data_IF_802193088422
#
_entry.id   IF_802193088422
#
_cell.length_a   1.000
_cell.length_b   1.000
_cell.length_c   1.000
_cell.angle_alpha   90.00
_cell.angle_beta   90.00
_cell.angle_gamma   90.00
#
_symmetry.space_group_name_H-M   'P 1'
#
loop_
_entity.id
_entity.type
_entity.pdbx_description
1 polymer ?
#
# COMPACT_ATOMS: atom_id res chain seq x y z
N UNK A 1 13.14 3.34 1.17
CA UNK A 1 12.74 3.31 -0.34
C UNK A 1 13.41 1.50 -0.96
N UNK A 2 14.38 1.28 -0.51
CA UNK A 2 15.21 -0.61 -0.36
C UNK A 2 14.02 -1.21 0.10
N UNK A 3 13.51 -1.34 1.16
CA UNK A 3 12.32 -2.33 1.32
C UNK A 3 11.47 -2.31 0.75
N UNK A 4 10.25 -1.31 0.45
CA UNK A 4 9.37 -0.75 -0.50
C UNK A 4 9.49 -1.34 -1.88
N UNK A 5 10.96 -1.43 -1.98
CA UNK A 5 11.06 -2.11 -3.28
C UNK A 5 11.28 -3.21 -3.59
N UNK A 6 12.05 -4.24 -2.75
CA UNK A 6 12.33 -5.61 -2.17
C UNK A 6 10.91 -5.73 -2.08
N UNK A 7 9.78 -5.54 -0.94
CA UNK A 7 8.90 -5.86 -0.80
C UNK A 7 7.79 -5.45 -1.66
N UNK A 8 7.54 -4.52 -2.48
CA UNK A 8 6.80 -4.80 -3.91
C UNK A 8 7.63 -5.94 -5.02
N UNK A 9 8.64 -5.92 -5.62
CA UNK A 9 8.95 -6.85 -6.39
C UNK A 9 8.82 -7.95 -5.88
N UNK A 10 8.87 -8.52 -4.70
CA UNK A 10 8.40 -9.87 -4.29
C UNK A 10 6.82 -9.80 -4.30
N UNK A 11 5.81 -8.97 -3.76
CA UNK A 11 4.34 -9.16 -3.80
C UNK A 11 4.42 -9.46 -5.38
N UNK A 12 5.11 -8.55 -6.23
CA UNK A 12 4.66 -8.72 -7.48
C UNK A 12 4.78 -10.36 -7.97
N UNK A 13 6.25 -10.79 -7.72
CA UNK A 13 6.61 -12.00 -8.14
C UNK A 13 5.79 -13.30 -7.47
N UNK A 14 5.37 -13.25 -5.92
CA UNK A 14 4.27 -14.46 -5.87
C UNK A 14 3.03 -13.56 -5.86
N UNK A 15 2.32 -12.74 -6.22
CA UNK A 15 0.93 -12.68 -6.70
C UNK A 15 1.04 -13.13 -8.26
N UNK A 16 1.98 -13.61 -8.94
CA UNK A 16 1.50 -13.92 -10.27
C UNK A 16 2.09 -15.63 -10.11
N UNK A 17 1.78 -16.02 -9.25
CA UNK A 17 2.11 -16.97 -8.59
C UNK A 17 0.41 -17.86 -9.01
N UNK A 18 0.16 -19.31 -9.44
CA UNK A 18 -1.39 -19.65 -9.68
C UNK A 18 -2.04 -19.72 -8.87
N UNK A 19 -2.43 -19.07 -7.99
CA UNK A 19 -3.22 -18.95 -6.81
C UNK A 19 -4.45 -19.41 -7.05
N UNK A 20 -5.31 -19.88 -6.37
CA UNK A 20 -6.44 -20.29 -6.38
C UNK A 20 -7.89 -18.55 -6.61
N UNK A 21 -8.28 -19.06 -7.48
CA UNK A 21 -9.41 -17.66 -7.48
C UNK A 21 -10.74 -17.50 -6.51
N UNK A 22 -10.57 -15.99 -5.80
CA UNK A 22 -12.36 -16.05 -5.78
C UNK A 22 -13.12 -16.22 -6.01
N UNK A 23 -14.79 -16.18 -6.20
CA UNK A 23 -16.20 -16.16 -6.21
C UNK A 23 -16.19 -15.13 -6.45
N UNK A 24 -16.62 -13.96 -7.37
CA UNK A 24 -17.19 -12.93 -7.63
C UNK A 24 -19.04 -13.17 -7.00
N UNK A 25 -19.75 -12.66 -6.19
CA UNK A 25 -20.92 -12.61 -6.36
C UNK A 25 -21.52 -11.36 -6.36
N UNK A 26 -21.93 -10.80 -7.29
CA UNK A 26 -23.08 -9.73 -7.28
C UNK A 26 -23.78 -9.59 -7.00
N UNK A 27 -24.31 -8.27 -5.94
CA UNK A 27 -25.61 -8.08 -5.26
C UNK A 27 -25.49 -8.44 -3.77
N UNK A 28 -24.13 -9.13 -3.23
CA UNK A 28 -24.16 -9.31 -2.05
C UNK A 28 -23.47 -7.95 -1.08
N UNK A 29 -23.25 -7.32 -0.13
CA UNK A 29 -22.63 -6.20 0.62
C UNK A 29 -21.10 -6.84 0.42
N UNK A 30 -20.69 -8.36 0.04
CA UNK A 30 -19.31 -8.40 0.45
C UNK A 30 -18.37 -8.58 -0.78
N UNK A 31 -19.54 -8.89 -2.27
CA UNK A 31 -18.91 -9.09 -3.68
C UNK A 31 -17.58 -9.98 -3.73
N UNK A 32 -17.26 -10.68 -3.05
CA UNK A 32 -16.29 -11.53 -3.09
C UNK A 32 -16.43 -12.85 -2.13
N UNK A 33 -16.70 -14.22 -2.51
CA UNK A 33 -17.17 -15.04 -1.72
C UNK A 33 -15.97 -16.23 -1.87
N UNK A 34 -16.54 -17.42 -1.15
CA UNK A 34 -15.61 -18.67 -1.31
C UNK A 34 -13.64 -18.37 -1.41
N UNK A 35 -13.31 -17.23 -0.72
CA UNK A 35 -11.84 -16.80 -0.81
C UNK A 35 -11.12 -17.52 -0.01
N UNK A 36 -10.60 -18.87 -1.21
CA UNK A 36 -9.41 -19.91 -0.86
C UNK A 36 -8.49 -19.51 0.39
N UNK A 37 -8.25 -20.60 1.29
CA UNK A 37 -7.27 -20.19 2.74
C UNK A 37 -6.37 -20.01 2.32
N UNK A 38 -5.69 -20.53 1.09
CA UNK A 38 -4.48 -19.95 1.17
C UNK A 38 -3.84 -18.48 0.35
N UNK A 39 -4.89 -18.28 -0.46
CA UNK A 39 -5.17 -16.32 -0.42
C UNK A 39 -5.04 -15.69 0.42
N UNK A 40 -6.54 -16.33 1.39
CA UNK A 40 -5.90 -15.37 2.80
C UNK A 40 -4.57 -15.13 3.22
N UNK A 41 -3.98 -16.69 3.65
CA UNK A 41 -2.67 -16.43 4.13
C UNK A 41 -1.20 -15.65 3.30
N UNK A 42 -1.76 -15.50 2.27
CA UNK A 42 -0.67 -14.55 1.38
C UNK A 42 -1.08 -13.27 1.93
N UNK A 43 -2.41 -12.99 1.26
CA UNK A 43 -2.49 -11.65 1.84
C UNK A 43 -2.81 -11.03 3.29
N UNK A 44 -2.82 -11.37 4.27
CA UNK A 44 -2.81 -11.52 5.42
C UNK A 44 -1.96 -11.86 6.21
N UNK A 45 -0.71 -12.22 5.28
CA UNK A 45 0.82 -12.41 5.78
C UNK A 45 1.67 -11.69 4.92
N UNK A 46 1.32 -11.01 4.14
CA UNK A 46 2.00 -9.35 3.12
C UNK A 46 1.86 -8.22 4.02
N UNK A 47 0.68 -8.09 4.63
CA UNK A 47 0.61 -7.10 5.25
C UNK A 47 0.73 -6.93 6.88
N UNK A 48 1.31 -7.56 7.95
CA UNK A 48 1.47 -7.59 8.83
C UNK A 48 3.33 -7.30 8.75
N UNK A 49 3.76 -8.39 7.49
CA UNK A 49 5.32 -8.28 6.96
C UNK A 49 5.60 -6.79 6.94
N UNK A 50 4.74 -5.81 6.05
CA UNK A 50 5.08 -4.92 5.59
C UNK A 50 4.90 -3.80 6.75
N UNK A 51 3.68 -4.16 7.47
CA UNK A 51 3.72 -3.21 8.71
C UNK A 51 4.72 -2.81 9.69
N UNK A 52 5.09 -4.24 10.31
CA UNK A 52 5.87 -4.69 11.02
C UNK A 52 7.78 -4.31 10.76
N UNK A 53 8.09 -4.10 9.49
CA UNK A 53 8.90 -3.70 8.77
C UNK A 53 8.59 -1.84 8.42
N UNK A 54 7.61 -1.14 8.40
CA UNK A 54 7.33 0.22 8.46
C UNK A 54 7.58 0.43 9.77
N UNK A 55 6.70 0.24 10.92
CA UNK A 55 6.89 0.32 12.47
C UNK A 55 8.07 0.75 13.07
N UNK A 56 9.58 -0.43 12.39
CA UNK A 56 10.82 -0.77 12.65
C UNK A 56 11.18 0.36 12.03
N UNK A 57 11.01 0.48 10.62
CA UNK A 57 12.00 1.64 9.77
C UNK A 57 11.76 3.07 10.95
N UNK A 58 10.33 3.27 10.58
CA UNK A 58 9.76 4.59 11.48
C UNK A 58 10.30 5.06 12.74
N UNK A 59 10.59 3.92 13.32
CA UNK A 59 10.73 4.09 15.28
C UNK A 59 12.45 3.93 14.99
N UNK A 60 13.00 3.74 14.36
CA UNK A 60 14.11 4.05 13.97
C UNK A 60 14.63 5.73 13.54
N UNK A 61 14.03 5.88 12.72
CA UNK A 61 14.03 7.04 12.11
C UNK A 61 13.94 8.30 12.85
N UNK A 62 12.37 8.18 13.34
CA UNK A 62 12.19 9.16 14.58
C UNK A 62 12.23 9.34 16.06
N UNK A 63 12.80 8.26 16.59
CA UNK A 63 12.81 7.62 17.93
C UNK A 63 11.82 7.98 18.36
N UNK A 64 10.39 7.62 17.88
CA UNK A 64 9.40 7.60 18.63
C UNK A 64 8.87 6.75 19.68
N UNK A 65 8.66 7.20 20.92
CA UNK A 65 8.03 6.21 22.00
C UNK A 65 6.95 5.14 21.61
N UNK A 66 6.73 3.74 21.76
CA UNK A 66 5.74 3.17 21.93
C UNK A 66 4.71 3.46 22.38
N UNK A 67 4.75 4.46 23.54
CA UNK A 67 3.51 5.26 24.10
C UNK A 67 2.78 6.52 23.71
N UNK A 68 3.73 7.06 22.70
CA UNK A 68 3.19 8.36 21.77
C UNK A 68 1.95 7.76 21.09
N UNK A 69 1.02 9.16 21.30
CA UNK A 69 -0.09 9.11 20.53
C UNK A 69 -0.25 9.17 18.91
N UNK A 70 0.46 10.38 18.69
CA UNK A 70 0.81 10.12 17.18
C UNK A 70 1.35 8.73 16.61
N UNK A 71 2.15 8.20 17.02
CA UNK A 71 2.56 6.67 16.88
C UNK A 71 1.14 5.93 16.38
N UNK A 72 0.47 5.86 17.72
CA UNK A 72 -0.96 4.93 17.45
C UNK A 72 -1.93 5.65 16.36
N UNK A 73 -1.93 6.79 16.23
CA UNK A 73 -2.57 7.87 15.20
C UNK A 73 -2.26 7.04 14.02
N UNK A 74 -0.97 7.18 13.97
CA UNK A 74 0.22 6.81 12.63
C UNK A 74 -0.23 5.35 11.96
N UNK A 75 -0.41 4.11 12.87
CA UNK A 75 -0.22 3.09 12.95
C UNK A 75 -1.82 2.94 12.70
N UNK A 76 -2.94 3.09 13.26
CA UNK A 76 -4.34 3.33 12.73
C UNK A 76 -4.54 3.56 11.12
N UNK A 77 -4.29 4.75 11.07
CA UNK A 77 -4.08 5.17 9.40
C UNK A 77 -3.58 3.91 8.65
N UNK A 78 -2.47 3.60 9.18
CA UNK A 78 -1.94 2.71 8.11
C UNK A 78 -2.41 1.40 8.33
N UNK A 79 -3.24 0.61 9.24
CA UNK A 79 -3.83 -0.46 9.40
C UNK A 79 -5.28 -0.25 8.70
N UNK A 80 -5.93 0.99 8.70
CA UNK A 80 -6.99 1.21 7.51
C UNK A 80 -6.56 0.97 5.91
N UNK A 81 -5.45 1.60 5.64
CA UNK A 81 -4.98 1.25 4.48
C UNK A 81 -4.82 -0.27 4.44
N UNK A 82 -4.09 -0.85 5.16
CA UNK A 82 -3.84 -2.32 4.46
C UNK A 82 -5.12 -3.00 4.79
N UNK A 83 -6.06 -2.52 5.68
CA UNK A 83 -7.35 -3.36 5.21
C UNK A 83 -7.90 -3.21 3.73
N UNK A 84 -8.14 -1.83 3.87
CA UNK A 84 -8.18 -1.75 2.48
C UNK A 84 -7.75 -2.01 1.28
N UNK A 85 -6.11 -1.91 1.20
CA UNK A 85 -5.59 -2.75 0.10
C UNK A 85 -5.57 -4.37 0.02
N UNK A 86 -5.85 -4.86 1.58
CA UNK A 86 -5.96 -6.26 1.69
C UNK A 86 -7.55 -7.05 1.03
N UNK A 87 -8.28 -5.98 1.02
CA UNK A 87 -9.69 -6.08 0.26
C UNK A 87 -9.51 -6.04 -1.58
N UNK A 88 -8.86 -4.91 -1.63
CA UNK A 88 -8.48 -4.19 -2.92
C UNK A 88 -8.19 -5.79 -3.72
N UNK A 89 -6.93 -6.24 -3.00
CA UNK A 89 -6.00 -7.98 -3.51
C UNK A 89 -6.93 -8.85 -3.90
N UNK A 90 -8.22 -8.92 -2.69
CA UNK A 90 -8.99 -10.24 -2.83
C UNK A 90 -9.94 -9.94 -4.08
N UNK A 91 -10.41 -8.75 -3.90
CA UNK A 91 -11.53 -8.07 -5.02
C UNK A 91 -10.61 -8.25 -6.39
N UNK A 92 -9.34 -7.52 -6.53
CA UNK A 92 -8.32 -8.02 -7.95
C UNK A 92 -8.37 -9.10 -8.27
N UNK A 93 -8.17 -10.19 -7.07
CA UNK A 93 -7.92 -11.16 -7.79
C UNK A 93 -9.55 -12.57 -8.55
N UNK A 94 -10.75 -11.82 -7.75
CA UNK A 94 -11.95 -12.42 -8.53
C UNK A 94 -12.20 -11.78 -9.26
N UNK A 95 -11.78 -10.29 -9.80
CA UNK A 95 -11.94 -10.11 -11.54
C UNK A 95 -10.53 -10.54 -12.11
N UNK A 96 -9.54 -11.58 -12.19
CA UNK A 96 -9.04 -12.25 -13.15
C UNK A 96 -9.12 -12.37 -14.51
N UNK A 97 -9.70 -13.10 -14.07
CA UNK A 97 -10.56 -13.95 -15.75
C UNK A 97 -11.51 -12.84 -16.31
N UNK A 98 -11.94 -11.71 -15.86
CA UNK A 98 -12.60 -10.85 -16.53
C UNK A 98 -11.75 -9.66 -17.20
N UNK A 99 -13.04 -9.27 -18.44
CA UNK A 99 -12.10 -7.95 -18.81
C UNK A 99 -12.64 -6.96 -18.07
N UNK A 100 -11.22 -5.95 -17.16
CA UNK A 100 -10.86 -5.04 -16.16
C UNK A 100 -11.70 -3.75 -17.27
N UNK A 101 -12.62 -3.33 -16.29
CA UNK A 101 -13.05 -1.93 -17.17
C UNK A 101 -12.11 -0.91 -17.02
N UNK A 102 -12.35 0.70 -17.54
CA UNK A 102 -11.47 1.66 -17.88
C UNK A 102 -10.98 1.98 -16.17
N UNK A 103 -9.71 1.84 -16.28
CA UNK A 103 -8.50 1.93 -14.98
C UNK A 103 -8.67 3.60 -14.36
N UNK A 104 -9.76 3.82 -13.52
CA UNK A 104 -10.27 5.35 -13.33
C UNK A 104 -8.97 5.97 -12.18
N UNK A 105 -7.53 5.94 -12.71
CA UNK A 105 -6.59 6.54 -11.78
C UNK A 105 -6.89 7.37 -10.35
N UNK A 106 -7.80 8.16 -10.40
CA UNK A 106 -7.85 8.94 -9.33
C UNK A 106 -8.31 7.91 -7.82
N UNK A 107 -9.04 7.20 -8.27
CA UNK A 107 -9.61 6.16 -7.22
C UNK A 107 -8.31 5.26 -6.70
N UNK A 108 -7.33 4.98 -7.47
CA UNK A 108 -6.19 4.34 -6.77
C UNK A 108 -5.02 4.67 -6.50
N UNK A 109 -5.32 6.32 -6.39
CA UNK A 109 -4.29 6.89 -6.14
C UNK A 109 -4.44 6.83 -4.32
N UNK A 110 -6.00 7.01 -4.24
CA UNK A 110 -6.50 7.13 -2.65
C UNK A 110 -5.59 6.13 -2.00
N UNK A 111 -5.51 4.95 -2.31
CA UNK A 111 -4.73 3.96 -1.58
C UNK A 111 -3.06 4.32 -1.14
N UNK A 112 -2.48 4.87 -1.78
CA UNK A 112 -1.28 5.74 -1.67
C UNK A 112 -1.24 7.32 -1.10
N UNK A 113 -1.40 7.90 -1.93
CA UNK A 113 -1.31 9.48 -1.51
C UNK A 113 -2.17 9.70 -0.18
N UNK A 114 -3.04 9.15 -0.09
CA UNK A 114 -4.19 9.61 1.10
C UNK A 114 -3.26 9.08 2.14
N UNK A 115 -2.87 8.10 2.34
CA UNK A 115 -2.71 7.73 3.94
C UNK A 115 -0.99 8.02 3.94
N UNK A 116 -0.50 8.73 2.85
CA UNK A 116 0.56 9.19 3.03
C UNK A 116 0.68 10.59 3.53
N UNK A 117 -0.72 11.52 3.25
CA UNK A 117 -0.41 13.05 3.25
C UNK A 117 -1.05 12.45 4.94
N UNK A 118 -1.99 12.40 5.04
CA UNK A 118 -2.93 11.99 6.51
C UNK A 118 -1.15 11.58 7.49
N UNK A 119 -0.49 10.99 7.18
CA UNK A 119 0.70 10.39 7.98
C UNK A 119 1.75 11.83 8.17
N UNK A 120 1.90 12.78 7.11
CA UNK A 120 1.90 14.08 7.02
C UNK A 120 1.27 15.16 7.99
N UNK A 121 0.24 14.87 8.03
CA UNK A 121 -0.26 15.90 8.97
C UNK A 121 0.00 15.23 10.34
N UNK A 122 -0.30 14.22 10.73
CA UNK A 122 -0.21 13.19 12.10
C UNK A 122 1.56 14.22 12.77
N UNK A 123 2.44 13.64 11.81
CA UNK A 123 3.86 14.47 12.26
C UNK A 123 3.95 15.83 11.79
N UNK A 124 3.20 16.98 11.45
CA UNK A 124 3.58 18.05 10.73
C UNK A 124 4.52 19.49 11.80
N UNK A 125 3.81 18.59 13.38
CA UNK A 125 4.43 19.78 14.27
C UNK A 125 5.94 18.93 14.53
N UNK A 126 6.31 17.81 13.87
CA UNK A 126 7.41 17.14 14.15
C UNK A 126 8.67 17.76 13.30
N UNK A 127 8.63 18.80 12.53
CA UNK A 127 9.61 18.71 11.59
C UNK A 127 9.78 17.98 10.38
N UNK A 128 10.04 18.47 9.56
CA UNK A 128 9.76 17.90 7.84
C UNK A 128 10.70 16.55 7.76
N UNK A 129 11.81 16.02 8.49
CA UNK A 129 12.59 14.76 8.25
C UNK A 129 11.64 13.73 8.80
N UNK A 130 10.44 14.29 10.08
CA UNK A 130 9.65 13.56 10.65
C UNK A 130 8.40 12.82 9.53
N UNK A 131 8.00 14.16 9.20
CA UNK A 131 6.52 13.70 8.03
C UNK A 131 7.21 13.16 7.09
N UNK A 132 8.42 12.85 6.21
CA UNK A 132 9.00 12.17 5.01
C UNK A 132 9.09 10.90 5.85
N UNK A 133 9.58 10.75 6.91
CA UNK A 133 9.82 9.01 7.46
C UNK A 133 8.35 8.32 7.29
N UNK A 134 7.32 9.69 8.24
CA UNK A 134 5.95 9.11 8.37
C UNK A 134 5.33 8.29 7.05
N UNK A 135 5.36 9.39 6.31
CA UNK A 135 4.91 9.34 4.79
C UNK A 135 5.46 8.11 4.59
N UNK A 136 6.65 7.99 3.93
CA UNK A 136 7.53 6.82 3.55
C UNK A 136 7.16 5.56 4.04
N UNK A 137 7.19 5.57 5.58
CA UNK A 137 6.94 4.13 6.00
C UNK A 137 5.47 3.69 6.04
N UNK A 138 4.64 4.89 5.61
CA UNK A 138 3.61 4.54 5.12
C UNK A 138 3.55 3.41 3.54
N UNK A 139 4.32 4.20 2.87
CA UNK A 139 4.92 3.67 1.44
C UNK A 139 4.64 2.10 2.06
N UNK A 140 5.87 2.04 2.52
CA UNK A 140 6.36 0.64 3.13
C UNK A 140 5.30 -0.42 3.37
N UNK A 141 4.53 0.12 3.54
CA UNK A 141 2.94 -0.74 3.53
C UNK A 141 2.02 -0.87 2.25
N UNK A 142 1.56 0.57 2.10
CA UNK A 142 0.60 0.52 1.20
C UNK A 142 0.88 -0.18 -0.82
N UNK A 143 2.79 0.38 -1.01
CA UNK A 143 2.96 0.21 -2.32
C UNK A 143 3.22 -1.41 -2.57
N UNK A 144 3.82 -2.25 -1.85
CA UNK A 144 3.27 -3.52 -1.92
C UNK A 144 2.62 -4.53 -1.64
N UNK A 145 1.37 -4.05 -1.08
CA UNK A 145 0.25 -4.91 -1.36
C UNK A 145 -1.02 -4.22 -2.42
N UNK A 146 -0.10 -2.83 -2.95
CA UNK A 146 -1.12 -2.09 -4.19
C UNK A 146 -0.08 -3.40 -5.22
N UNK A 147 0.68 -3.47 -5.13
CA UNK A 147 1.65 -4.18 -6.20
C UNK A 147 1.13 -5.42 -6.50
N UNK A 148 1.02 -6.78 -5.41
CA UNK A 148 -0.05 -7.82 -4.89
C UNK A 148 -1.03 -7.63 -5.45
N UNK A 149 -2.22 -6.31 -5.54
CA UNK A 149 -3.17 -6.00 -5.84
C UNK A 149 -3.17 -6.40 -7.72
N UNK A 150 -2.42 -5.73 -8.64
CA UNK A 150 -1.99 -5.67 -9.43
C UNK A 150 -1.87 -7.16 -10.16
N UNK A 151 -0.63 -7.44 -9.29
CA UNK A 151 0.11 -9.04 -9.73
C UNK A 151 -1.50 -10.25 -9.54
N UNK A 152 -2.39 -9.77 -8.76
CA UNK A 152 -3.15 -10.88 -8.56
C UNK A 152 -4.47 -10.84 -9.53
N UNK A 153 -4.70 -9.87 -9.69
CA UNK A 153 -5.43 -9.09 -11.38
C UNK A 153 -5.45 -9.95 -12.63
N UNK A 154 -3.28 -9.59 -12.65
CA UNK A 154 -3.30 -10.07 -14.19
C UNK A 154 -3.00 -11.70 -13.98
N UNK A 155 -3.11 -12.35 -12.81
CA UNK A 155 -2.91 -13.53 -12.47
C UNK A 155 -1.30 -14.37 -13.56
N UNK A 156 -1.29 -15.25 -13.66
CA UNK A 156 0.27 -16.40 -13.58
C UNK A 156 0.50 -16.35 -15.43
N UNK A 157 -0.11 -15.97 -16.14
CA UNK A 157 0.22 -15.62 -17.58
C UNK A 157 0.46 -14.86 -18.05
N UNK A 158 0.60 -13.57 -16.85
CA UNK A 158 1.16 -12.30 -17.06
C UNK A 158 3.08 -12.57 -16.42
N UNK A 159 3.49 -14.06 -16.00
CA UNK A 159 4.81 -14.45 -15.42
C UNK A 159 5.51 -14.95 -16.40
N UNK A 160 6.36 -13.16 -17.11
CA UNK A 160 7.00 -12.82 -18.44
C UNK A 160 7.78 -11.56 -18.23
N UNK A 161 8.79 -11.19 -18.64
CA UNK A 161 9.35 -10.25 -18.47
C UNK A 161 8.54 -9.17 -18.95
N UNK A 162 8.20 -8.98 -19.91
CA UNK A 162 7.29 -7.81 -20.32
C UNK A 162 5.88 -7.79 -19.27
N UNK A 163 5.11 -8.64 -18.86
CA UNK A 163 4.08 -8.71 -18.06
C UNK A 163 4.69 -8.28 -16.61
N UNK A 164 5.75 -8.41 -15.66
CA UNK A 164 6.47 -7.58 -14.88
C UNK A 164 6.60 -6.16 -15.34
N UNK A 165 7.16 -6.25 -16.56
CA UNK A 165 7.75 -4.24 -17.10
C UNK A 165 6.08 -4.10 -17.33
N UNK A 166 5.21 -4.38 -17.11
CA UNK A 166 3.98 -3.58 -17.48
C UNK A 166 3.41 -3.35 -15.99
N UNK A 167 3.27 -4.14 -15.15
CA UNK A 167 2.82 -4.35 -13.82
C UNK A 167 4.20 -3.02 -12.74
N UNK A 168 5.22 -3.20 -13.19
CA UNK A 168 6.00 -2.33 -12.48
C UNK A 168 5.39 -1.04 -13.24
N UNK A 169 5.15 -0.88 -14.41
CA UNK A 169 4.78 0.49 -15.07
C UNK A 169 3.81 0.79 -14.41
N UNK A 170 2.41 0.04 -14.25
CA UNK A 170 1.09 0.90 -13.36
C UNK A 170 1.27 0.71 -12.09
N UNK A 171 1.83 -0.08 -11.59
CA UNK A 171 2.23 0.38 -10.48
C UNK A 171 3.27 1.54 -9.79
N UNK A 172 4.07 1.84 -10.71
CA UNK A 172 4.79 3.49 -10.75
C UNK A 172 3.78 4.52 -11.24
N UNK A 173 2.90 4.76 -12.00
CA UNK A 173 2.26 5.13 -12.50
C UNK A 173 1.44 5.41 -11.49
N UNK A 174 0.59 4.48 -10.81
CA UNK A 174 -1.23 4.52 -10.22
C UNK A 174 -0.77 4.19 -8.59
N UNK A 175 0.69 4.19 -8.10
CA UNK A 175 1.22 3.73 -6.38
C UNK A 175 2.30 4.68 -6.14
N UNK A 176 3.25 4.80 -7.27
CA UNK A 176 4.65 5.49 -7.02
C UNK A 176 4.67 7.32 -6.96
N UNK A 177 3.90 7.34 -8.10
CA UNK A 177 3.89 8.46 -8.15
C UNK A 177 2.57 9.36 -7.17
N UNK A 178 1.69 8.82 -6.98
CA UNK A 178 0.80 9.13 -6.24
C UNK A 178 1.42 9.08 -4.57
N UNK A 179 1.75 8.17 -4.43
CA UNK A 179 2.55 8.32 -3.23
C UNK A 179 4.04 9.31 -2.83
N UNK A 180 4.66 9.85 -3.86
CA UNK A 180 6.14 10.52 -4.04
C UNK A 180 5.37 11.59 -3.95
N UNK A 181 4.14 12.86 -4.39
CA UNK A 181 3.06 13.74 -4.00
C UNK A 181 3.22 13.48 -2.87
N UNK A 182 2.57 12.83 -2.39
CA UNK A 182 1.79 12.47 -0.79
C UNK A 182 3.09 12.81 0.39
N UNK A 183 4.22 11.71 0.26
CA UNK A 183 5.28 12.07 0.66
C UNK A 183 5.89 13.24 0.70
N UNK A 184 5.90 13.80 -0.10
CA UNK A 184 6.78 15.71 -0.60
C UNK A 184 5.79 16.67 0.06
N UNK A 185 4.59 16.18 0.01
CA UNK A 185 3.39 17.14 0.86
C UNK A 185 3.55 16.93 2.41
N UNK A 186 3.96 15.74 3.20
CA UNK A 186 4.30 15.38 4.43
C UNK A 186 5.32 15.81 4.87
N UNK A 187 6.44 15.64 3.87
CA UNK A 187 7.86 16.74 4.58
C UNK A 187 7.43 18.25 4.37
N UNK A 188 6.49 18.53 3.71
CA UNK A 188 6.42 20.28 3.07
C UNK A 188 5.49 20.78 4.32
N UNK A 189 4.78 20.09 4.73
CA UNK A 189 3.53 19.73 6.27
C UNK A 189 4.88 20.44 8.02
N UNK A 190 5.96 19.29 7.85
CA UNK A 190 6.82 19.67 8.79
C UNK A 190 7.45 20.71 8.88
N UNK A 191 7.56 21.45 7.69
CA UNK A 191 8.41 22.31 8.02
C UNK A 191 7.95 24.26 8.00
N UNK A 192 6.73 24.17 7.60
CA UNK A 192 6.13 25.03 7.74
C UNK A 192 5.63 26.12 9.51
N UNK A 193 5.85 25.06 10.82
CA UNK A 193 5.80 25.44 11.86
C UNK A 193 6.95 26.52 12.41
N UNK A 194 7.49 27.08 12.06
CA UNK A 194 8.93 28.03 12.41
C UNK A 194 8.50 29.40 11.91
N UNK A 195 7.29 29.84 12.45
CA UNK A 195 7.36 31.60 12.41
C UNK A 195 8.19 32.15 14.04
N UNK A 196 9.09 32.13 14.42
CA UNK A 196 8.91 32.41 16.01
C UNK A 196 8.16 34.12 16.03
N UNK A 197 7.97 33.88 17.21
CA UNK A 197 7.27 35.22 18.08
C UNK A 197 8.09 35.64 18.81
#
# INVERSE_FOLDING_TARGET
>A
MAATVVLGLLAIMVGLLPWPQPLLVPGTTWLVDDVPGPLWVLVLSTAPLCLGTAVVLLRRETGLSARSPVFWAWLAVVVVAAAALVWNALYASALSDRVFGAIIPIFHWLFTFTPAVLAGLLFGGRGRRAGWAAGLGTGVVTLPLFALSWALLAGPEEFSLAGIAGLLSITGILGVAPLFAGVALAGAMGGAARIPR
#
